data_IF_671768620544
#
_entry.id   IF_671768620544
#
_cell.length_a   1.000
_cell.length_b   1.000
_cell.length_c   1.000
_cell.angle_alpha   90.00
_cell.angle_beta   90.00
_cell.angle_gamma   90.00
#
_symmetry.space_group_name_H-M   'P 1'
#
loop_
_entity.id
_entity.type
_entity.pdbx_description
1 polymer ?
#
# COMPACT_ATOMS: atom_id res chain seq x y z
N UNK A 1 0.56 -9.67 10.19
CA UNK A 1 0.92 -9.26 8.86
C UNK A 1 1.12 -10.29 8.16
N UNK A 2 2.02 -11.31 8.46
CA UNK A 2 2.28 -12.82 7.61
C UNK A 2 0.51 -13.33 7.70
N UNK A 3 -0.51 -13.18 8.60
CA UNK A 3 -1.42 -13.91 8.97
C UNK A 3 -2.49 -13.48 7.90
N UNK A 4 -2.92 -12.33 7.45
CA UNK A 4 -3.63 -11.52 6.79
C UNK A 4 -3.09 -11.85 5.51
N UNK A 5 -1.93 -11.92 5.15
CA UNK A 5 -1.74 -12.13 3.61
C UNK A 5 -1.35 -13.35 3.36
N UNK A 6 -1.64 -14.79 4.19
CA UNK A 6 -1.67 -15.85 3.87
C UNK A 6 -3.53 -16.21 4.15
N UNK A 7 -4.22 -15.34 5.03
CA UNK A 7 -5.72 -15.48 5.31
C UNK A 7 -6.35 -15.09 3.46
N UNK A 8 -5.96 -14.08 2.89
CA UNK A 8 -5.90 -13.46 1.90
C UNK A 8 -5.63 -14.06 0.62
N UNK A 9 -4.92 -15.88 0.69
CA UNK A 9 -4.82 -16.83 -0.06
C UNK A 9 -3.41 -16.31 -1.28
N UNK A 10 -2.84 -15.14 -0.39
CA UNK A 10 -1.33 -14.86 -1.33
C UNK A 10 -2.33 -14.12 -3.22
N UNK A 11 -3.08 -13.45 -2.99
CA UNK A 11 -3.87 -12.88 -4.30
C UNK A 11 -4.16 -11.76 -4.09
N UNK A 12 -3.59 -11.04 -3.38
CA UNK A 12 -3.51 -9.34 -3.24
C UNK A 12 -3.04 -8.75 -2.84
N UNK A 13 -2.73 -7.78 -3.19
CA UNK A 13 -1.58 -6.60 -2.39
C UNK A 13 -1.89 -5.86 -1.83
N UNK A 14 -0.94 -5.14 -0.63
CA UNK A 14 -1.32 -4.35 0.50
C UNK A 14 -0.32 -3.13 0.26
N UNK A 15 -0.94 -1.95 0.67
CA UNK A 15 -0.26 -1.63 0.28
C UNK A 15 -0.52 -0.31 1.73
N UNK A 16 0.17 0.67 2.77
CA UNK A 16 0.25 0.84 4.10
C UNK A 16 1.09 2.63 3.62
N UNK A 17 0.17 3.86 3.98
CA UNK A 17 1.04 5.24 3.67
C UNK A 17 0.11 6.16 4.45
N UNK A 18 1.34 6.58 5.25
CA UNK A 18 1.27 8.25 6.18
C UNK A 18 0.46 8.77 4.94
N UNK A 19 -0.80 9.10 5.89
CA UNK A 19 -2.14 9.76 5.13
C UNK A 19 -1.33 11.53 4.86
N UNK A 20 -0.74 11.97 6.22
CA UNK A 20 -0.21 13.24 6.19
C UNK A 20 0.37 13.50 4.96
N UNK A 21 1.00 12.55 3.95
CA UNK A 21 1.83 13.02 3.22
C UNK A 21 1.31 13.16 1.44
N UNK A 22 1.57 13.99 0.56
CA UNK A 22 0.98 13.85 -0.78
C UNK A 22 1.44 12.10 -1.39
N UNK A 23 0.31 12.05 -2.05
CA UNK A 23 -0.13 10.39 -2.83
C UNK A 23 -0.91 10.54 -4.10
N UNK A 24 -0.42 9.43 -5.20
CA UNK A 24 -1.73 9.74 -6.10
C UNK A 24 -1.48 7.98 -6.18
N UNK A 25 -3.07 7.25 -6.30
CA UNK A 25 -2.90 5.93 -6.38
C UNK A 25 -4.34 5.39 -7.31
N UNK A 26 -4.01 4.74 -8.24
CA UNK A 26 -4.97 4.06 -9.01
C UNK A 26 -4.60 2.45 -8.84
N UNK A 27 -5.30 2.13 -7.88
CA UNK A 27 -5.71 0.55 -7.52
C UNK A 27 -6.71 0.25 -7.77
N UNK A 28 -6.87 -1.22 -8.27
CA UNK A 28 -7.95 -1.83 -9.08
C UNK A 28 -8.42 -3.05 -8.28
N UNK A 29 -10.30 -3.40 -8.37
CA UNK A 29 -10.42 -4.45 -7.78
C UNK A 29 -10.12 -4.05 -5.79
N UNK A 30 -10.23 -2.35 -5.70
CA UNK A 30 -9.99 -2.48 -3.81
C UNK A 30 -10.90 -3.75 -3.07
N UNK A 31 -10.28 -4.49 -2.27
CA UNK A 31 -10.87 -5.72 -1.47
C UNK A 31 -11.63 -4.62 -0.08
N UNK A 32 -10.59 -4.00 0.74
CA UNK A 32 -10.31 -2.87 1.84
C UNK A 32 -9.83 -1.73 1.63
N UNK A 33 -10.44 -0.62 2.00
CA UNK A 33 -9.56 0.40 3.19
C UNK A 33 -9.42 1.09 4.05
N UNK A 34 -9.30 0.58 5.20
CA UNK A 34 -9.08 0.99 6.53
C UNK A 34 -8.01 2.22 6.64
N UNK A 35 -8.26 2.37 7.76
CA UNK A 35 -7.50 3.63 8.61
C UNK A 35 -6.62 3.37 10.26
N UNK A 36 -5.55 3.32 10.02
CA UNK A 36 -5.03 3.07 11.62
C UNK A 36 -4.33 4.08 12.17
N UNK A 37 -4.59 4.15 13.20
CA UNK A 37 -3.77 5.08 13.96
C UNK A 37 -2.62 4.74 14.85
N UNK A 38 -1.39 5.56 14.22
CA UNK A 38 -0.06 5.06 15.44
C UNK A 38 0.10 6.25 16.00
N UNK A 39 0.14 6.66 17.21
CA UNK A 39 0.80 8.42 17.65
C UNK A 39 -0.32 8.90 17.13
N UNK A 40 0.11 10.05 16.56
CA UNK A 40 -0.27 11.31 15.95
C UNK A 40 -0.63 10.90 14.39
N UNK A 41 -0.15 9.98 14.09
CA UNK A 41 0.02 9.37 12.43
C UNK A 41 -1.37 8.76 12.04
N UNK A 42 -2.06 8.94 10.82
CA UNK A 42 -2.96 8.27 10.58
C UNK A 42 -2.17 7.81 9.21
N UNK A 43 -2.36 6.08 9.40
CA UNK A 43 -2.01 5.34 8.20
C UNK A 43 -3.15 4.93 7.36
N UNK A 44 -3.20 5.11 5.90
CA UNK A 44 -4.47 4.12 4.94
C UNK A 44 -3.43 2.54 4.80
N UNK A 45 -4.60 1.54 4.91
CA UNK A 45 -4.30 0.54 4.79
C UNK A 45 -4.93 -0.11 3.50
N UNK A 46 -4.73 -0.22 2.24
CA UNK A 46 -5.66 -0.43 0.88
C UNK A 46 -4.62 -2.49 0.88
N UNK A 47 -5.88 -3.18 1.00
CA UNK A 47 -5.94 -4.32 -0.12
C UNK A 47 -6.53 -4.76 -1.14
N UNK A 48 -5.50 -4.97 -2.38
CA UNK A 48 -6.47 -4.73 -3.92
C UNK A 48 -5.54 -5.67 -4.93
N UNK A 49 -6.33 -5.91 -5.85
CA UNK A 49 -5.80 -6.56 -6.27
C UNK A 49 -4.59 -6.49 -7.69
N UNK A 50 -4.02 -5.16 -8.03
CA UNK A 50 -3.38 -4.21 -8.87
C UNK A 50 -3.19 -2.80 -9.10
N UNK A 51 -2.72 -2.55 -9.37
CA UNK A 51 -2.38 -0.76 -9.62
C UNK A 51 -1.60 -0.28 -9.40
N UNK A 52 -1.72 1.28 -9.56
CA UNK A 52 -0.04 1.88 -9.29
C UNK A 52 -0.58 3.15 -8.32
N UNK A 53 0.93 3.26 -7.24
CA UNK A 53 1.15 4.03 -6.07
C UNK A 53 2.46 5.00 -6.53
N UNK A 54 1.78 6.55 -6.20
CA UNK A 54 3.04 7.34 -6.13
C UNK A 54 2.96 7.69 -5.24
N UNK A 55 4.13 7.92 -3.76
CA UNK A 55 4.68 8.34 -2.93
C UNK A 55 5.19 9.79 -3.78
N UNK A 56 4.56 10.71 -3.38
CA UNK A 56 4.78 12.47 -3.52
C UNK A 56 5.77 13.15 -2.38
N UNK A 57 5.83 12.66 -1.09
CA UNK A 57 6.17 12.31 0.28
C UNK A 57 7.50 12.80 0.08
N UNK A 58 8.70 12.67 1.09
CA UNK A 58 9.92 12.54 1.60
C UNK A 58 10.66 11.17 0.77
N UNK A 59 9.91 9.98 0.40
CA UNK A 59 10.24 8.40 0.04
C UNK A 59 10.94 7.81 1.50
N UNK A 60 10.64 8.52 2.41
CA UNK A 60 11.39 8.15 3.99
C UNK A 60 10.81 6.28 3.94
N UNK A 61 11.53 5.75 4.53
CA UNK A 61 11.23 4.58 5.05
C UNK A 61 10.31 4.37 5.97
N UNK A 62 10.02 5.09 7.02
CA UNK A 62 9.15 4.72 7.74
C UNK A 62 7.70 5.53 7.44
N UNK A 63 7.68 6.11 5.93
CA UNK A 63 6.44 6.89 5.71
C UNK A 63 5.18 6.04 4.95
N UNK A 64 6.00 4.77 4.30
CA UNK A 64 5.23 3.61 3.99
C UNK A 64 6.00 1.95 3.76
N UNK A 65 5.11 1.15 3.61
CA UNK A 65 5.19 -0.16 3.74
C UNK A 65 3.85 -0.52 2.42
N UNK A 66 4.88 -2.37 1.80
CA UNK A 66 3.62 -2.45 0.78
C UNK A 66 4.62 -3.92 0.70
N UNK A 67 3.69 -4.79 -0.09
CA UNK A 67 3.87 -6.24 -0.22
C UNK A 67 2.57 -6.74 -1.42
N UNK A 68 3.43 -7.90 -1.65
CA UNK A 68 2.60 -8.17 -3.10
C UNK A 68 3.52 -8.64 -4.42
N UNK A 69 3.03 -8.75 -5.52
CA UNK A 69 3.71 -8.66 -6.73
C UNK A 69 4.26 -7.02 -7.65
N UNK A 70 5.19 -6.31 -7.21
CA UNK A 70 5.10 -5.15 -7.82
C UNK A 70 6.92 -5.17 -8.49
N UNK A 71 7.00 -3.82 -9.40
CA UNK A 71 8.00 -3.27 -9.69
C UNK A 71 8.60 -2.10 -9.12
N UNK A 72 9.36 -1.67 -8.26
CA UNK A 72 9.24 -0.17 -8.03
C UNK A 72 10.49 0.52 -8.81
N UNK A 73 9.96 1.59 -8.76
CA UNK A 73 11.51 2.85 -9.40
C UNK A 73 10.87 4.25 -8.50
N UNK A 74 11.88 4.51 -7.66
CA UNK A 74 11.94 5.55 -6.70
C UNK A 74 10.41 5.18 -5.57
N UNK A 75 9.59 6.88 -5.99
CA UNK A 75 8.45 6.69 -5.25
C UNK A 75 7.34 5.90 -5.72
N UNK A 76 7.66 5.49 -7.61
CA UNK A 76 6.34 5.03 -7.89
C UNK A 76 6.88 3.12 -7.58
N UNK A 77 5.83 2.77 -7.46
CA UNK A 77 5.19 1.18 -7.75
C UNK A 77 4.01 0.90 -8.63
N UNK A 78 4.58 0.05 -9.10
CA UNK A 78 3.80 -0.36 -10.13
C UNK A 78 3.11 -2.42 -9.76
N UNK A 79 1.84 -2.34 -9.09
CA UNK A 79 1.54 -3.31 -8.90
C UNK A 79 0.74 -4.30 -9.54
N UNK A 80 1.19 -5.77 -9.85
CA UNK A 80 0.41 -6.62 -10.69
C UNK A 80 0.15 -7.72 -10.06
N UNK A 81 -1.24 -8.58 -10.83
CA UNK A 81 -1.09 -10.08 -10.21
C UNK A 81 -0.51 -11.27 -10.23
N UNK A 82 -0.52 -12.21 -9.31
CA UNK A 82 0.27 -13.05 -9.06
C UNK A 82 0.75 -13.54 -10.90
#
# INVERSE_FOLDING_TARGET
MESAFYAAGAKYNVMVFNLSQGYETRFNGVKTFATVKYGSITYGVWVFENGSFTNKGDGGYINWAFRGWFDRNGGFVNFRRP
#
